data_IF_846234207630
#
_entry.id   IF_846234207630
#
_cell.length_a   1.000
_cell.length_b   1.000
_cell.length_c   1.000
_cell.angle_alpha   90.00
_cell.angle_beta   90.00
_cell.angle_gamma   90.00
#
_symmetry.space_group_name_H-M   'P 1'
#
loop_
_entity.id
_entity.type
_entity.pdbx_description
1 polymer ?
#
# COMPACT_ATOMS: atom_id res chain seq x y z
N UNK A 1 -8.36 -2.28 -11.88
CA UNK A 1 -9.94 -3.08 -11.31
C UNK A 1 -9.37 -4.45 -11.59
N UNK A 2 -8.47 -4.60 -13.22
CA UNK A 2 -8.38 -6.05 -12.86
C UNK A 2 -7.02 -6.32 -12.05
N UNK A 3 -5.72 -5.60 -12.26
CA UNK A 3 -4.96 -5.83 -10.86
C UNK A 3 -5.62 -6.43 -9.48
N UNK A 4 -6.45 -5.56 -8.87
CA UNK A 4 -7.52 -6.03 -7.98
C UNK A 4 -7.59 -7.53 -8.06
N UNK A 5 -8.48 -7.38 -9.02
CA UNK A 5 -9.37 -9.14 -9.20
C UNK A 5 -8.52 -10.33 -9.25
N UNK A 6 -7.23 -9.95 -10.21
CA UNK A 6 -6.41 -11.18 -10.50
C UNK A 6 -5.80 -10.74 -9.40
N UNK A 7 -4.88 -10.38 -8.33
CA UNK A 7 -4.68 -10.98 -6.89
C UNK A 7 -5.62 -10.98 -5.66
N UNK A 8 -6.84 -10.84 -5.94
CA UNK A 8 -7.62 -11.79 -5.12
C UNK A 8 -8.39 -13.25 -5.77
N UNK A 9 -7.73 -13.07 -6.90
CA UNK A 9 -7.86 -14.72 -7.09
C UNK A 9 -6.91 -15.55 -7.37
N UNK A 10 -5.48 -15.31 -6.89
CA UNK A 10 -5.04 -15.93 -6.68
C UNK A 10 -4.44 -15.86 -5.06
N UNK A 11 -4.53 -14.94 -4.55
CA UNK A 11 -4.97 -14.92 -3.21
C UNK A 11 -5.93 -16.18 -2.10
N UNK A 12 -7.19 -16.29 -2.95
CA UNK A 12 -8.01 -17.05 -2.84
C UNK A 12 -9.09 -16.50 -2.13
N UNK A 13 -9.57 -14.62 -2.30
CA UNK A 13 -10.09 -14.01 -1.93
C UNK A 13 -11.04 -13.65 -2.49
N UNK A 14 -12.61 -13.87 -1.78
CA UNK A 14 -14.03 -13.40 -2.82
C UNK A 14 -14.18 -12.04 -2.85
N UNK A 15 -14.94 -10.88 -3.55
CA UNK A 15 -15.15 -10.00 -2.93
C UNK A 15 -15.56 -9.46 -1.57
N UNK A 16 -16.99 -9.87 -1.31
CA UNK A 16 -16.98 -10.02 0.16
C UNK A 16 -15.47 -10.11 1.12
N UNK A 17 -14.81 -10.71 1.55
CA UNK A 17 -13.94 -10.98 2.15
C UNK A 17 -12.53 -9.70 2.43
N UNK A 18 -12.99 -9.12 0.95
CA UNK A 18 -11.77 -7.58 1.06
C UNK A 18 -11.87 -6.88 2.37
N UNK A 19 -12.95 -6.74 2.93
CA UNK A 19 -13.40 -5.73 3.82
C UNK A 19 -12.91 -6.30 5.43
N UNK A 20 -12.49 -7.55 5.63
CA UNK A 20 -12.58 -8.26 6.43
C UNK A 20 -10.76 -8.25 6.43
N UNK A 21 -9.56 -8.12 5.30
CA UNK A 21 -8.44 -8.55 4.94
C UNK A 21 -7.72 -7.40 6.05
N UNK A 22 -6.76 -6.99 7.44
CA UNK A 22 -6.54 -6.30 8.08
C UNK A 22 -5.17 -5.61 6.86
N UNK A 23 -5.06 -4.48 6.89
CA UNK A 23 -4.19 -3.95 5.89
C UNK A 23 -2.67 -3.71 6.79
N UNK A 24 -1.97 -4.70 7.73
CA UNK A 24 -1.31 -5.27 8.23
C UNK A 24 -1.53 -6.35 9.14
N UNK A 25 -0.25 -7.10 8.97
CA UNK A 25 -0.02 -8.02 10.82
C UNK A 25 0.88 -7.87 11.50
N UNK A 26 1.54 -6.65 11.36
CA UNK A 26 2.82 -5.67 12.35
C UNK A 26 2.63 -5.29 13.64
N UNK A 27 1.10 -4.83 13.74
CA UNK A 27 0.76 -4.48 14.69
C UNK A 27 -0.56 -4.52 14.71
N UNK A 28 -1.58 -4.04 15.75
CA UNK A 28 -3.15 -3.92 16.34
C UNK A 28 -3.79 -3.21 15.12
N UNK A 29 -4.91 -3.70 14.04
CA UNK A 29 -4.87 -2.20 13.40
C UNK A 29 -6.02 -1.64 13.98
N UNK A 30 -6.94 -2.10 15.11
CA UNK A 30 -8.39 -1.67 15.49
C UNK A 30 -9.45 -1.59 14.41
N UNK A 31 -9.41 -2.71 14.09
CA UNK A 31 -10.42 -2.38 12.74
C UNK A 31 -10.55 -2.14 11.22
N UNK A 32 -9.08 -0.98 11.27
CA UNK A 32 -8.81 -0.74 10.09
C UNK A 32 -8.59 -1.78 9.28
N UNK A 33 -9.25 -2.05 7.64
CA UNK A 33 -9.41 -3.52 6.82
C UNK A 33 -7.92 -2.45 5.86
N UNK A 34 -7.58 -3.42 4.40
CA UNK A 34 -7.07 -3.15 3.60
C UNK A 34 -7.73 -2.40 2.41
N UNK A 35 -8.91 -2.37 2.65
CA UNK A 35 -9.69 -1.15 1.47
C UNK A 35 -10.02 0.09 1.89
N UNK A 36 -9.59 -0.07 3.35
CA UNK A 36 -10.10 1.55 4.19
C UNK A 36 -8.47 2.61 4.46
N UNK A 37 -7.97 1.63 4.50
CA UNK A 37 -6.25 2.06 4.50
C UNK A 37 -5.91 2.00 2.86
N UNK A 38 -6.01 1.15 1.70
CA UNK A 38 -5.93 1.76 0.68
C UNK A 38 -6.55 3.33 0.03
N UNK A 39 -7.43 3.45 0.16
CA UNK A 39 -8.28 4.87 0.07
C UNK A 39 -7.58 5.84 0.85
N UNK A 40 -7.63 5.70 2.39
CA UNK A 40 -6.67 6.74 2.94
C UNK A 40 -5.33 7.43 3.00
N UNK A 41 -4.70 6.02 2.34
CA UNK A 41 -3.39 6.20 1.61
C UNK A 41 -3.45 6.74 0.34
N UNK A 42 -4.22 6.57 -0.29
CA UNK A 42 -4.48 7.73 -2.07
C UNK A 42 -5.29 8.89 -1.53
N UNK A 43 -5.75 9.03 -0.64
CA UNK A 43 -6.43 10.51 -0.54
C UNK A 43 -5.61 11.25 0.48
N UNK A 44 -4.92 10.98 1.20
CA UNK A 44 -3.69 11.26 1.69
C UNK A 44 -2.43 12.26 1.23
N UNK A 45 -2.33 10.84 -0.03
CA UNK A 45 -0.95 11.15 -0.64
C UNK A 45 -1.29 12.48 -1.76
N UNK A 46 -2.75 12.68 -2.13
CA UNK A 46 -3.01 13.61 -2.83
C UNK A 46 -3.15 15.36 -2.24
N UNK A 47 -3.91 14.87 -0.96
CA UNK A 47 -3.73 16.10 -0.08
C UNK A 47 -2.48 16.38 0.48
N UNK A 48 -1.09 15.14 0.47
CA UNK A 48 -0.14 15.98 0.84
C UNK A 48 0.75 16.71 -0.69
N UNK A 49 0.41 16.37 -1.38
CA UNK A 49 0.67 16.57 -3.07
C UNK A 49 0.03 18.62 -3.22
N UNK A 50 -1.19 18.37 -2.94
CA UNK A 50 -2.07 19.89 -3.48
C UNK A 50 -1.72 20.33 -1.98
N UNK A 51 -1.36 20.35 -0.46
CA UNK A 51 -0.69 21.23 0.49
C UNK A 51 0.74 22.04 -0.14
N UNK A 52 1.93 21.09 -0.26
CA UNK A 52 3.04 21.29 -0.77
C UNK A 52 3.26 22.05 -1.76
N UNK A 53 2.39 21.65 -2.85
CA UNK A 53 2.54 22.28 -4.44
C UNK A 53 1.37 23.83 -4.55
N UNK A 54 0.58 23.86 -3.38
CA UNK A 54 0.23 25.07 -3.06
C UNK A 54 1.11 25.83 -2.41
N UNK A 55 1.60 25.78 -1.48
CA UNK A 55 3.05 26.26 -0.35
C UNK A 55 4.08 26.98 -1.05
N UNK A 56 4.43 25.71 -1.84
CA UNK A 56 5.82 25.76 -2.22
C UNK A 56 6.09 25.50 -3.75
N UNK A 57 6.96 26.22 -4.78
CA UNK A 57 6.82 26.29 -5.91
C UNK A 57 8.07 24.82 -5.87
N UNK A 58 7.56 23.44 -6.18
CA UNK A 58 8.32 22.94 -6.55
C UNK A 58 9.37 22.08 -7.79
N UNK A 59 10.39 22.25 -7.91
CA UNK A 59 11.38 21.28 -8.65
C UNK A 59 11.01 20.50 -9.38
N UNK A 60 10.00 20.09 -9.62
CA UNK A 60 9.67 18.45 -10.03
C UNK A 60 8.12 18.40 -10.28
N UNK A 61 7.77 17.62 -11.38
CA UNK A 61 6.29 17.36 -11.91
C UNK A 61 5.64 16.42 -10.81
N UNK A 62 4.31 16.24 -10.55
CA UNK A 62 3.59 15.07 -10.38
C UNK A 62 2.72 14.78 -11.08
N UNK A 63 2.50 13.53 -11.12
CA UNK A 63 1.27 13.47 -11.87
C UNK A 63 0.69 12.35 -11.05
N UNK A 64 -0.88 13.22 -11.09
CA UNK A 64 -1.87 13.12 -10.77
C UNK A 64 -2.44 11.71 -10.78
N UNK A 65 -3.00 11.12 -11.88
CA UNK A 65 -3.52 9.86 -12.57
C UNK A 65 -1.89 8.64 -12.02
N UNK A 66 -1.11 9.08 -11.92
CA UNK A 66 0.17 8.11 -11.78
C UNK A 66 -0.14 7.76 -9.85
N UNK A 67 -0.18 8.99 -9.43
CA UNK A 67 -0.36 9.09 -7.93
C UNK A 67 -1.83 8.55 -6.98
N UNK A 68 -3.06 8.49 -7.81
CA UNK A 68 -4.06 7.70 -7.71
C UNK A 68 -4.00 6.39 -7.93
N UNK A 69 -3.52 6.11 -9.01
CA UNK A 69 -3.14 4.47 -9.85
C UNK A 69 -2.02 3.77 -8.43
N UNK A 70 -0.81 4.89 -8.65
CA UNK A 70 -0.10 3.99 -7.27
C UNK A 70 -0.69 3.76 -6.29
N UNK A 71 -1.41 4.65 -5.68
CA UNK A 71 -1.97 5.09 -4.32
C UNK A 71 -2.54 3.60 -4.24
N UNK A 72 -3.69 3.45 -5.06
CA UNK A 72 -4.46 2.18 -5.38
C UNK A 72 -4.49 1.29 -5.72
N UNK A 73 -3.04 0.62 -5.70
CA UNK A 73 -2.65 -0.12 -6.35
C UNK A 73 -0.82 -0.41 -5.48
N UNK A 74 -0.54 0.56 -4.36
CA UNK A 74 0.64 0.09 -3.69
C UNK A 74 0.38 -1.27 -2.38
N UNK A 75 -0.53 -1.57 -1.69
CA UNK A 75 -0.72 -2.61 -1.02
C UNK A 75 -1.60 -3.98 -1.69
N UNK A 76 -1.47 -4.21 -2.86
CA UNK A 76 -2.26 -4.88 -3.64
C UNK A 76 -1.76 -6.40 -3.57
N UNK A 77 -0.57 -6.47 -3.17
CA UNK A 77 0.63 -7.55 -3.19
C UNK A 77 -0.16 -8.26 -1.64
N UNK A 78 -0.23 -7.69 -0.47
CA UNK A 78 -1.04 -8.06 0.43
C UNK A 78 -2.08 -9.05 0.32
N UNK A 79 -2.83 -8.73 -0.89
CA UNK A 79 -4.03 -9.89 -1.35
C UNK A 79 -3.00 -11.58 -1.29
N UNK A 80 -2.10 -11.57 -2.22
CA UNK A 80 -0.84 -12.32 -2.08
C UNK A 80 -0.20 -13.09 -0.70
N UNK A 81 0.23 -11.87 0.00
CA UNK A 81 1.15 -11.95 1.52
C UNK A 81 0.12 -12.49 2.30
N UNK A 82 -1.13 -12.14 2.58
CA UNK A 82 -1.95 -12.44 3.96
C UNK A 82 -2.53 -13.78 3.25
N UNK A 83 -3.43 -14.65 4.20
CA UNK A 83 -4.24 -15.53 4.28
C UNK A 83 -5.27 -15.98 5.36
N UNK A 84 -6.16 -16.13 5.42
CA UNK A 84 -6.96 -16.58 6.24
C UNK A 84 -6.93 -17.87 6.99
N UNK A 85 -6.62 -18.60 8.20
CA UNK A 85 -7.15 -19.67 8.22
C UNK A 85 -6.64 -19.59 9.78
N UNK A 86 -7.25 -20.81 10.25
CA UNK A 86 -8.23 -21.00 11.55
C UNK A 86 -8.70 -20.06 12.30
N UNK A 87 -9.59 -19.25 11.69
CA UNK A 87 -10.46 -18.10 11.93
C UNK A 87 -9.62 -16.81 12.51
N UNK A 88 -8.06 -16.90 11.92
CA UNK A 88 -7.28 -15.95 12.04
C UNK A 88 -6.53 -15.43 10.29
N UNK A 89 -5.81 -13.99 10.41
CA UNK A 89 -4.92 -13.89 9.43
C UNK A 89 -3.59 -14.01 9.78
N UNK A 90 -3.08 -14.60 9.06
CA UNK A 90 -1.46 -14.61 9.18
C UNK A 90 -0.52 -14.74 7.62
N UNK A 91 0.13 -14.90 7.99
CA UNK A 91 1.08 -14.92 6.53
C UNK A 91 1.42 -16.15 6.06
N UNK A 92 0.66 -16.04 4.35
CA UNK A 92 0.94 -16.90 3.48
C UNK A 92 2.25 -17.49 3.27
N UNK A 93 2.83 -18.49 2.09
CA UNK A 93 3.95 -19.46 1.99
C UNK A 93 4.01 -18.49 1.16
N UNK A 94 3.34 -17.75 0.39
CA UNK A 94 3.42 -16.58 -0.78
C UNK A 94 4.38 -15.43 0.13
N UNK A 95 3.90 -14.90 0.88
CA UNK A 95 4.27 -13.91 1.49
C UNK A 95 5.10 -13.91 2.22
N UNK A 96 5.84 -15.47 2.70
CA UNK A 96 6.96 -15.68 3.46
C UNK A 96 8.21 -15.74 2.11
N UNK A 97 7.93 -15.84 0.71
CA UNK A 97 8.90 -16.11 0.15
C UNK A 97 8.79 -14.45 -0.69
N UNK A 98 7.88 -13.46 -1.13
CA UNK A 98 7.69 -12.39 -1.27
C UNK A 98 7.10 -11.46 -0.68
N UNK A 99 7.78 -10.51 -0.19
CA UNK A 99 6.93 -9.29 0.61
C UNK A 99 5.26 -8.55 -0.34
N UNK A 100 4.31 -7.69 0.08
CA UNK A 100 3.43 -7.35 -0.80
C UNK A 100 4.01 -6.32 -1.86
N UNK A 101 5.34 -5.36 -1.29
CA UNK A 101 5.80 -4.50 -2.12
C UNK A 101 6.16 -5.12 -3.83
N UNK A 102 7.34 -6.46 -3.53
CA UNK A 102 7.75 -7.38 -4.60
C UNK A 102 6.58 -8.41 -5.24
N UNK A 103 5.64 -8.73 -4.80
CA UNK A 103 4.52 -9.85 -4.96
C UNK A 103 3.63 -8.69 -6.04
N UNK A 104 3.26 -7.34 -5.54
CA UNK A 104 2.82 -6.38 -6.71
C UNK A 104 2.89 -5.47 -7.14
N UNK A 105 4.37 -5.75 -7.09
CA UNK A 105 5.24 -4.94 -8.38
C UNK A 105 4.78 -5.94 -9.94
N UNK A 106 5.54 -7.64 -9.20
CA UNK A 106 5.56 -8.43 -9.83
C UNK A 106 3.91 -8.38 -11.07
N UNK A 107 3.17 -8.27 -10.10
CA UNK A 107 1.51 -8.60 -10.71
C UNK A 107 1.39 -7.14 -11.68
N UNK A 108 1.38 -6.35 -10.96
CA UNK A 108 1.05 -5.07 -11.98
C UNK A 108 2.02 -4.82 -13.41
N UNK A 109 3.25 -5.44 -13.34
CA UNK A 109 3.92 -5.82 -14.13
C UNK A 109 3.47 -6.86 -15.40
N UNK A 110 3.04 -8.30 -14.44
CA UNK A 110 2.03 -8.90 -15.74
C UNK A 110 1.07 -8.95 -16.00
N UNK A 111 0.12 -7.59 -15.86
CA UNK A 111 -1.03 -7.56 -16.06
C UNK A 111 -0.76 -5.81 -16.73
N UNK A 112 0.18 -5.73 -16.81
CA UNK A 112 1.05 -4.86 -18.74
C UNK A 112 0.71 -3.40 -17.60
N UNK A 113 0.87 -2.96 -16.18
CA UNK A 113 1.14 -1.62 -15.95
C UNK A 113 2.19 -0.73 -16.13
N UNK A 114 2.33 0.80 -16.41
CA UNK A 114 3.20 0.98 -16.57
C UNK A 114 4.34 1.03 -15.63
N UNK A 115 5.81 0.97 -16.19
CA UNK A 115 6.93 0.88 -14.95
C UNK A 115 6.75 2.11 -13.90
N UNK A 116 6.26 2.89 -14.24
CA UNK A 116 6.32 4.14 -12.94
C UNK A 116 5.06 3.53 -12.17
N UNK A 117 3.97 2.37 -12.24
CA UNK A 117 3.36 2.24 -11.51
C UNK A 117 3.89 1.06 -10.35
N UNK A 118 4.56 0.27 -11.39
CA UNK A 118 5.59 -1.18 -10.81
C UNK A 118 6.33 -0.13 -10.02
N UNK A 119 6.94 0.76 -10.37
CA UNK A 119 8.06 1.89 -9.32
C UNK A 119 7.48 1.84 -8.05
N UNK A 120 6.36 2.44 -8.21
CA UNK A 120 5.47 2.97 -7.25
C UNK A 120 5.18 1.87 -6.02
N UNK A 121 4.44 0.53 -6.40
CA UNK A 121 4.15 -0.89 -5.83
C UNK A 121 5.56 -1.04 -4.94
N UNK A 122 6.76 -1.61 -6.12
CA UNK A 122 8.05 -2.13 -5.22
C UNK A 122 8.41 -1.26 -4.17
N UNK A 123 8.70 -0.06 -4.57
CA UNK A 123 9.27 0.93 -3.84
C UNK A 123 8.46 1.99 -2.72
N UNK A 124 7.19 1.52 -2.21
CA UNK A 124 6.29 2.54 -1.58
C UNK A 124 6.87 2.26 -0.21
N UNK A 125 7.39 0.79 0.16
CA UNK A 125 7.69 0.58 1.80
C UNK A 125 8.97 0.66 2.18
N UNK A 126 9.92 -0.20 3.02
CA UNK A 126 11.37 -0.44 3.22
C UNK A 126 11.64 -0.62 1.87
N UNK A 127 11.63 -1.63 1.22
CA UNK A 127 12.23 -1.94 -0.32
C UNK A 127 12.61 -0.80 -1.25
N UNK A 128 11.96 0.27 -1.19
CA UNK A 128 12.17 1.40 -1.73
C UNK A 128 13.47 2.20 -1.19
N UNK A 129 14.47 2.33 0.00
CA UNK A 129 14.95 2.87 0.97
C UNK A 129 16.11 2.86 -0.21
N UNK A 130 16.62 3.84 -0.28
CA UNK A 130 17.71 4.46 -1.08
C UNK A 130 18.00 3.90 -2.62
N UNK A 131 16.58 4.08 -2.95
CA UNK A 131 16.37 3.32 -4.69
C UNK A 131 15.94 4.57 -5.06
N UNK A 132 16.17 4.52 -6.85
CA UNK A 132 15.68 5.57 -7.25
C UNK A 132 13.77 5.42 -7.35
N UNK A 133 12.99 6.42 -6.66
CA UNK A 133 11.83 6.60 -6.78
C UNK A 133 11.65 7.82 -7.49
N UNK A 134 9.74 7.82 -7.70
CA UNK A 134 9.27 9.01 -7.91
C UNK A 134 8.52 9.33 -7.19
N UNK A 135 8.52 11.10 -7.17
CA UNK A 135 7.95 11.37 -6.60
C UNK A 135 6.58 11.72 -5.78
N UNK A 136 5.73 10.82 -6.78
CA UNK A 136 4.27 10.14 -6.64
C UNK A 136 4.79 9.13 -5.27
N UNK A 137 5.75 7.78 -5.77
CA UNK A 137 6.34 6.70 -4.65
C UNK A 137 6.57 7.56 -3.21
N UNK A 138 6.87 8.94 -3.18
CA UNK A 138 7.20 9.14 -1.73
C UNK A 138 6.12 9.91 -1.01
N UNK A 139 5.11 10.42 -1.76
CA UNK A 139 3.96 10.75 -1.69
C UNK A 139 2.95 9.73 -0.71
N UNK A 140 3.37 8.84 -1.80
CA UNK A 140 2.29 7.57 -1.20
C UNK A 140 2.63 7.04 0.08
N UNK A 141 4.51 6.75 -0.13
CA UNK A 141 5.04 5.97 1.20
C UNK A 141 5.00 6.99 2.57
N UNK A 142 4.85 8.78 2.38
CA UNK A 142 4.70 9.77 3.44
C UNK A 142 3.03 8.61 3.64
N UNK A 143 2.29 9.06 3.24
CA UNK A 143 0.64 9.17 3.45
C UNK A 143 0.68 7.16 3.88
N UNK A 144 1.02 6.04 3.77
CA UNK A 144 1.15 5.22 4.31
C UNK A 144 1.52 4.82 5.91
N UNK A 145 2.81 5.66 5.77
CA UNK A 145 3.31 5.27 7.12
C UNK A 145 2.65 6.50 7.47
N UNK A 146 1.89 7.54 7.67
CA UNK A 146 0.96 7.97 8.50
C UNK A 146 0.10 7.26 9.01
N UNK A 147 -0.50 6.19 8.29
CA UNK A 147 -1.82 6.10 8.66
C UNK A 147 -0.73 4.33 9.40
N UNK A 148 0.12 3.86 9.59
CA UNK A 148 0.65 2.97 9.81
C UNK A 148 1.44 3.46 10.92
N UNK A 149 2.31 4.21 11.41
CA UNK A 149 3.32 4.27 12.87
C UNK A 149 2.27 4.93 14.09
N UNK A 150 1.47 5.46 13.71
CA UNK A 150 0.72 6.17 15.11
C UNK A 150 0.09 4.72 15.96
N UNK A 151 -0.27 3.78 14.88
CA UNK A 151 -1.08 2.13 15.69
C UNK A 151 0.45 1.29 16.63
N UNK A 152 1.25 1.47 15.55
CA UNK A 152 3.00 1.33 16.28
C UNK A 152 3.18 1.76 17.33
N UNK A 153 3.38 3.09 17.51
CA UNK A 153 3.14 3.81 18.86
C UNK A 153 2.54 3.72 19.57
N UNK A 154 1.65 3.43 19.56
CA UNK A 154 0.18 3.31 20.42
C UNK A 154 0.86 1.66 21.18
N UNK A 155 0.44 0.82 19.73
CA UNK A 155 1.07 -0.66 20.88
C UNK A 155 2.03 -0.71 21.67
N UNK A 156 3.11 0.34 21.57
CA UNK A 156 4.16 0.36 21.92
C UNK A 156 3.89 0.74 23.34
N UNK A 157 2.88 1.70 23.63
CA UNK A 157 3.15 3.08 24.44
C UNK A 157 3.46 4.31 24.38
N UNK A 158 3.69 4.54 23.19
CA UNK A 158 4.53 5.38 23.05
C UNK A 158 4.14 6.42 22.08
N UNK A 159 2.86 6.76 21.69
CA UNK A 159 2.23 7.51 21.61
C UNK A 159 1.84 8.60 22.63
N UNK A 160 2.18 9.91 22.15
CA UNK A 160 1.96 10.82 23.54
C UNK A 160 0.51 11.47 23.16
N UNK A 161 -0.90 11.35 23.59
CA UNK A 161 -2.06 12.29 23.46
C UNK A 161 -1.89 13.20 23.80
#
# INVERSE_FOLDING_TARGET
VEVWRTAALQGGWRPKDLERIPFTLLTETHGINLVQHTIAVTEGALALHESISGACRLPYDVNRDWLIAGGLLHDVGKLLEIEERDGGFRKSRSGMCARHPISGAILCAAEGMPQEIVNMVACHAKEGEGRPQRPETILIHQADYATFDPLVMLQKGLLIG
#
